data_IF_175372285744
#
_entry.id   IF_175372285744
#
_cell.length_a   1.000
_cell.length_b   1.000
_cell.length_c   1.000
_cell.angle_alpha   90.00
_cell.angle_beta   90.00
_cell.angle_gamma   90.00
#
_symmetry.space_group_name_H-M   'P 1'
#
loop_
_entity.id
_entity.type
_entity.pdbx_description
1 polymer ?
#
# COMPACT_ATOMS: atom_id res chain seq x y z
N UNK A 1 1.97 -13.56 -10.89
CA UNK A 1 1.79 -11.85 -11.33
C UNK A 1 2.89 -10.98 -10.47
N UNK A 2 3.59 -10.19 -11.61
CA UNK A 2 4.27 -9.05 -11.06
C UNK A 2 3.64 -8.27 -10.59
N UNK A 3 3.53 -7.44 -9.12
CA UNK A 3 3.08 -6.78 -8.71
C UNK A 3 3.27 -5.15 -9.51
N UNK A 4 1.88 -4.88 -9.14
CA UNK A 4 2.53 -3.40 -10.73
C UNK A 4 3.03 -2.48 -9.80
N UNK A 5 3.94 -1.45 -10.64
CA UNK A 5 4.45 0.00 -9.73
C UNK A 5 3.47 1.00 -9.62
N UNK A 6 2.39 0.86 -8.36
CA UNK A 6 1.41 1.65 -8.60
C UNK A 6 2.04 3.34 -8.18
N UNK A 7 2.92 3.68 -7.71
CA UNK A 7 3.65 4.91 -7.77
C UNK A 7 4.37 5.60 -9.28
N UNK A 8 4.43 4.60 -9.81
CA UNK A 8 5.28 5.06 -11.36
C UNK A 8 3.65 5.28 -12.36
N UNK A 9 2.72 4.35 -12.08
CA UNK A 9 0.94 4.51 -12.73
C UNK A 9 0.35 5.81 -11.93
N UNK A 10 0.25 6.44 -10.65
CA UNK A 10 -0.32 7.18 -10.38
C UNK A 10 0.42 8.52 -9.73
N UNK A 11 1.93 8.15 -10.36
CA UNK A 11 3.13 9.37 -10.54
C UNK A 11 2.79 10.57 -11.52
N UNK A 12 1.99 10.25 -12.45
CA UNK A 12 1.58 10.98 -13.43
C UNK A 12 -0.03 11.11 -14.00
N UNK A 13 -0.05 12.31 -13.65
CA UNK A 13 -1.29 13.25 -14.15
C UNK A 13 -2.14 12.88 -14.95
N UNK A 14 -1.74 12.49 -16.22
CA UNK A 14 -2.55 12.23 -17.53
C UNK A 14 -2.84 10.48 -17.03
N UNK A 15 -2.10 9.95 -16.19
CA UNK A 15 -2.47 8.32 -16.27
C UNK A 15 -3.65 8.87 -15.10
N UNK A 16 -3.42 9.12 -13.93
CA UNK A 16 -4.39 9.62 -12.82
C UNK A 16 -5.87 10.15 -13.81
N UNK A 17 -5.70 11.19 -14.40
CA UNK A 17 -7.49 11.72 -15.24
C UNK A 17 -7.54 9.97 -16.29
N UNK A 18 -7.05 9.89 -16.69
CA UNK A 18 -7.96 8.53 -17.76
C UNK A 18 -8.48 8.08 -16.72
N UNK A 19 -7.77 7.04 -15.52
CA UNK A 19 -8.11 6.11 -14.42
C UNK A 19 -9.50 6.61 -14.32
N UNK A 20 -9.47 7.91 -13.95
CA UNK A 20 -10.50 8.74 -13.34
C UNK A 20 -11.77 8.68 -14.25
N UNK A 21 -11.84 9.03 -15.52
CA UNK A 21 -12.46 8.64 -16.75
C UNK A 21 -13.55 6.92 -17.38
N UNK A 22 -12.12 5.98 -16.73
CA UNK A 22 -12.72 4.41 -17.19
C UNK A 22 -13.63 3.93 -15.62
N UNK A 23 -13.45 4.80 -14.95
CA UNK A 23 -14.42 4.28 -13.44
C UNK A 23 -16.14 4.94 -13.21
N UNK A 24 -15.99 6.06 -14.76
CA UNK A 24 -17.14 6.33 -14.92
C UNK A 24 -18.45 5.95 -15.92
N UNK A 25 -17.43 5.39 -17.01
CA UNK A 25 -18.43 5.01 -18.04
C UNK A 25 -17.65 3.82 -19.23
N UNK A 26 -18.25 3.13 -19.64
CA UNK A 26 -17.62 2.42 -21.06
C UNK A 26 -16.90 3.25 -21.36
N UNK A 27 -15.54 3.10 -21.70
CA UNK A 27 -14.57 3.77 -22.35
C UNK A 27 -13.72 3.73 -23.75
N UNK A 28 -14.10 3.76 -24.64
CA UNK A 28 -12.99 3.67 -26.18
C UNK A 28 -12.10 5.00 -26.18
N UNK A 29 -11.51 4.03 -27.13
CA UNK A 29 -9.89 5.22 -27.36
C UNK A 29 -9.94 6.90 -27.48
N UNK A 30 -11.04 7.17 -28.53
CA UNK A 30 -11.23 8.46 -29.02
C UNK A 30 -12.17 8.85 -27.93
N UNK A 31 -13.33 8.44 -27.17
CA UNK A 31 -13.49 9.05 -26.14
C UNK A 31 -12.46 9.25 -25.17
N UNK A 32 -11.66 8.39 -24.41
CA UNK A 32 -10.38 9.26 -23.80
C UNK A 32 -9.67 9.92 -23.98
N UNK A 33 -9.39 10.31 -25.63
CA UNK A 33 -8.22 10.79 -26.29
C UNK A 33 -9.39 12.44 -26.15
N UNK A 34 -10.22 12.68 -26.34
CA UNK A 34 -10.94 13.51 -26.02
C UNK A 34 -11.44 14.10 -24.59
N UNK A 35 -10.91 13.56 -23.80
CA UNK A 35 -11.06 13.90 -22.21
C UNK A 35 -9.65 14.54 -21.83
N UNK A 36 -8.90 14.16 -22.35
CA UNK A 36 -7.40 14.87 -21.25
C UNK A 36 -6.65 15.49 -22.49
N UNK A 37 -5.99 16.32 -21.52
CA UNK A 37 -5.22 17.74 -22.40
C UNK A 37 -3.98 17.31 -23.08
N UNK A 38 -4.07 16.17 -23.73
CA UNK A 38 -2.79 15.83 -24.38
C UNK A 38 -2.69 15.13 -25.76
N UNK A 39 -2.13 14.93 -26.68
CA UNK A 39 -2.43 14.04 -27.74
C UNK A 39 -2.75 12.87 -28.28
N UNK A 40 -3.17 12.24 -28.90
CA UNK A 40 -3.59 11.10 -29.11
C UNK A 40 -2.85 10.01 -29.06
N UNK A 41 -1.74 10.67 -29.56
CA UNK A 41 -0.66 9.58 -29.58
C UNK A 41 0.20 9.27 -27.90
N UNK A 42 -0.04 10.44 -27.26
CA UNK A 42 0.48 10.40 -26.07
C UNK A 42 -0.45 9.69 -25.34
N UNK A 43 -2.19 9.89 -25.18
CA UNK A 43 -2.76 9.18 -24.51
C UNK A 43 -2.77 7.58 -24.85
N UNK A 44 -2.34 7.29 -26.44
CA UNK A 44 -2.15 5.68 -26.57
C UNK A 44 -0.95 5.40 -25.67
N UNK A 45 0.16 6.35 -25.56
CA UNK A 45 1.18 5.04 -24.97
C UNK A 45 1.21 5.70 -23.21
N UNK A 46 0.34 6.26 -22.94
CA UNK A 46 -0.08 6.31 -21.73
C UNK A 46 -0.76 4.92 -21.43
N UNK A 47 -1.86 4.80 -22.26
CA UNK A 47 -3.11 3.09 -22.04
C UNK A 47 -2.34 2.27 -22.23
N UNK A 48 -1.36 2.15 -23.19
CA UNK A 48 -0.26 0.77 -23.29
C UNK A 48 0.12 0.99 -22.19
N UNK A 49 1.25 1.46 -21.22
CA UNK A 49 2.05 1.59 -20.43
C UNK A 49 0.95 0.75 -18.95
N UNK A 50 -0.20 1.36 -18.89
CA UNK A 50 -1.25 0.66 -18.10
C UNK A 50 -1.35 -0.53 -18.11
N UNK A 51 -1.86 -1.22 -19.24
CA UNK A 51 -1.73 -2.08 -20.03
C UNK A 51 -0.74 -2.94 -19.92
N UNK A 52 0.43 -2.75 -19.98
CA UNK A 52 1.56 -3.36 -19.17
C UNK A 52 1.72 -3.83 -18.28
N UNK A 53 1.77 -2.83 -17.47
CA UNK A 53 1.39 -2.94 -15.92
C UNK A 53 0.41 -3.93 -15.47
N UNK A 54 -0.40 -3.87 -15.82
CA UNK A 54 -1.28 -4.77 -15.30
C UNK A 54 -2.81 -4.15 -14.83
N UNK A 55 -2.48 -2.73 -14.69
CA UNK A 55 -3.82 -1.90 -14.38
C UNK A 55 -5.30 -2.14 -15.41
N UNK A 56 -4.99 -2.10 -16.51
CA UNK A 56 -5.66 -2.21 -17.68
C UNK A 56 -5.71 -3.14 -18.55
N UNK A 57 -7.10 -3.69 -18.92
CA UNK A 57 -7.39 -4.91 -19.79
C UNK A 57 -7.70 -3.80 -21.24
N UNK A 58 -7.80 -4.19 -22.66
CA UNK A 58 -7.87 -3.94 -24.26
C UNK A 58 -9.12 -4.96 -24.50
N UNK A 59 -9.97 -4.41 -25.28
CA UNK A 59 -10.66 -5.66 -26.16
C UNK A 59 -11.38 -4.75 -27.06
N UNK A 60 -12.23 -5.37 -28.06
CA UNK A 60 -12.25 -4.77 -28.76
C UNK A 60 -13.86 -5.40 -29.62
N UNK A 61 -14.14 -4.04 -29.48
CA UNK A 61 -16.17 -4.45 -29.75
C UNK A 61 -16.86 -3.73 -30.75
N UNK A 62 -17.80 -4.50 -31.56
CA UNK A 62 -17.81 -4.24 -33.03
C UNK A 62 -18.77 -2.65 -32.41
N UNK A 63 -18.87 -1.34 -33.36
CA UNK A 63 -19.34 -0.07 -32.78
C UNK A 63 -21.63 -0.40 -32.84
N UNK A 64 -21.87 0.23 -32.65
CA UNK A 64 -23.17 0.27 -33.19
C UNK A 64 -23.76 0.90 -33.94
N UNK A 65 -24.31 0.57 -35.14
CA UNK A 65 -24.81 0.64 -36.24
C UNK A 65 -23.57 -0.07 -36.89
N UNK A 66 -23.34 -1.05 -37.54
CA UNK A 66 -22.18 -1.62 -38.35
C UNK A 66 -20.79 -0.28 -38.67
N UNK A 67 -20.19 0.09 -37.37
CA UNK A 67 -19.19 1.33 -37.60
C UNK A 67 -18.05 0.12 -37.42
N UNK A 68 -17.08 0.54 -37.55
CA UNK A 68 -15.95 -0.06 -37.62
C UNK A 68 -15.62 -0.66 -35.91
N UNK A 69 -15.04 -2.01 -35.52
CA UNK A 69 -14.30 -2.12 -34.36
C UNK A 69 -13.47 -1.30 -33.54
N UNK A 70 -14.54 -0.85 -32.09
CA UNK A 70 -13.54 0.04 -31.41
C UNK A 70 -13.15 -0.62 -30.41
N UNK A 71 -11.88 -0.16 -30.27
CA UNK A 71 -11.09 -0.61 -28.80
C UNK A 71 -11.65 0.23 -27.62
N UNK A 72 -11.34 -0.90 -26.57
CA UNK A 72 -12.17 -0.60 -25.79
C UNK A 72 -11.01 -0.80 -24.19
N UNK A 73 -10.78 -0.08 -22.79
CA UNK A 73 -10.26 -0.16 -21.71
C UNK A 73 -11.32 -0.34 -20.74
N UNK A 74 -10.61 -1.36 -19.79
CA UNK A 74 -11.27 -1.63 -18.32
C UNK A 74 -10.11 -1.43 -17.61
N UNK A 75 -10.42 -1.46 -15.97
CA UNK A 75 -9.48 -1.60 -14.96
C UNK A 75 -9.78 -3.12 -14.58
N UNK A 76 -8.34 -3.65 -14.77
CA UNK A 76 -8.60 -5.09 -14.29
C UNK A 76 -7.95 -5.44 -12.74
N UNK A 77 -7.56 -4.17 -11.96
CA UNK A 77 -7.32 -4.28 -10.63
C UNK A 77 -8.54 -4.05 -9.93
N UNK A 78 -8.40 -4.67 -8.43
CA UNK A 78 -9.32 -4.23 -7.33
C UNK A 78 -8.72 -4.01 -6.34
N UNK A 79 -7.68 -2.62 -5.65
CA UNK A 79 -7.05 -2.76 -5.02
C UNK A 79 -6.45 -1.55 -4.20
N UNK A 80 -7.04 -1.44 -2.77
CA UNK A 80 -6.54 -0.21 -2.53
C UNK A 80 -5.15 0.10 -1.69
N UNK A 81 -5.11 0.99 -1.97
CA UNK A 81 -3.26 1.59 -1.23
C UNK A 81 -3.41 2.86 -0.02
N UNK A 82 -2.55 1.92 0.68
CA UNK A 82 -2.50 2.93 2.04
C UNK A 82 -0.56 3.39 1.95
N UNK A 83 -0.76 4.60 2.10
CA UNK A 83 0.47 5.17 1.85
C UNK A 83 0.48 6.10 3.37
N UNK A 84 1.50 5.62 3.78
CA UNK A 84 1.80 6.68 4.87
C UNK A 84 3.29 7.14 4.94
N UNK A 85 3.40 8.84 4.87
CA UNK A 85 4.56 9.59 4.91
C UNK A 85 4.46 10.37 6.12
N UNK A 86 5.50 10.17 7.70
CA UNK A 86 5.93 11.23 8.74
C UNK A 86 7.45 11.21 8.50
N UNK A 87 7.68 12.24 9.79
CA UNK A 87 8.57 12.25 9.97
C UNK A 87 9.79 10.82 10.45
N UNK A 88 8.91 10.17 10.42
CA UNK A 88 9.36 9.44 11.52
C UNK A 88 9.30 7.66 11.19
N UNK A 89 8.12 7.86 10.15
CA UNK A 89 7.36 6.43 9.14
C UNK A 89 7.47 6.93 7.56
N UNK A 90 7.68 5.93 6.93
CA UNK A 90 7.29 5.68 5.33
C UNK A 90 7.08 4.48 5.40
N UNK A 91 6.29 3.61 5.19
CA UNK A 91 5.49 2.65 4.46
C UNK A 91 4.27 2.91 3.49
N UNK A 92 4.31 1.67 2.95
CA UNK A 92 2.92 1.74 2.13
C UNK A 92 2.35 -0.19 2.12
N UNK A 93 1.19 -0.07 1.54
CA UNK A 93 0.82 -1.28 1.44
C UNK A 93 -0.46 -1.20 0.12
N UNK A 94 -0.69 -2.00 -0.59
CA UNK A 94 -1.99 -2.85 -1.47
C UNK A 94 -2.09 -3.88 -0.65
N UNK A 95 -4.24 -3.38 -0.46
CA UNK A 95 -4.87 -4.30 -0.07
C UNK A 95 -5.78 -4.50 -1.34
N UNK A 96 -5.61 -6.00 -1.46
CA UNK A 96 -6.25 -6.66 -2.47
C UNK A 96 -8.15 -6.43 -2.10
N UNK A 97 -8.94 -6.08 -3.29
CA UNK A 97 -10.48 -6.42 -2.50
C UNK A 97 -10.90 -7.54 -3.14
N UNK A 98 -11.18 -8.21 -2.17
CA UNK A 98 -12.04 -9.59 -2.81
C UNK A 98 -13.13 -8.80 -3.43
N UNK A 99 -13.23 -9.99 -4.54
CA UNK A 99 -14.67 -9.73 -5.40
C UNK A 99 -15.58 -9.74 -4.50
N UNK A 100 -16.27 -8.34 -3.72
CA UNK A 100 -17.79 -8.89 -3.30
C UNK A 100 -18.63 -8.93 -4.66
N UNK A 101 -19.36 -10.45 -4.32
CA UNK A 101 -20.63 -10.56 -5.19
C UNK A 101 -21.48 -9.57 -4.50
N UNK A 102 -21.40 -8.89 -6.60
CA UNK A 102 -21.95 -7.49 -6.51
C UNK A 102 -23.55 -7.95 -6.12
N UNK A 103 -23.78 -7.67 -5.04
CA UNK A 103 -25.47 -7.93 -5.07
C UNK A 103 -26.00 -8.24 -6.02
N UNK A 104 -27.16 -8.77 -6.40
CA UNK A 104 -27.73 -8.94 -7.49
C UNK A 104 -28.70 -7.69 -7.34
N UNK A 105 -29.07 -6.74 -8.24
CA UNK A 105 -29.76 -5.72 -8.07
C UNK A 105 -31.50 -6.31 -8.21
N UNK A 106 -31.32 -6.54 -7.03
CA UNK A 106 -32.97 -7.21 -7.57
C UNK A 106 -34.05 -6.60 -8.39
N UNK A 107 -34.82 -6.39 -8.73
CA UNK A 107 -35.98 -5.64 -9.81
C UNK A 107 -36.86 -5.62 -8.90
N UNK A 108 -36.11 -4.11 -7.45
CA UNK A 108 -37.10 -3.70 -6.79
C UNK A 108 -36.42 -2.73 -6.10
N UNK A 109 -35.08 -2.32 -5.96
CA UNK A 109 -34.16 -1.96 -5.60
C UNK A 109 -34.43 -0.69 -6.23
N UNK A 110 -34.39 0.52 -5.37
CA UNK A 110 -34.22 2.20 -5.28
C UNK A 110 -33.63 2.50 -5.57
N UNK A 111 -33.32 3.40 -6.88
CA UNK A 111 -32.12 3.99 -6.97
C UNK A 111 -31.63 5.02 -5.96
N UNK A 112 -32.75 5.85 -5.38
CA UNK A 112 -32.24 6.78 -4.38
C UNK A 112 -31.89 5.67 -2.95
N UNK A 113 -32.59 4.44 -2.61
CA UNK A 113 -32.03 3.75 -1.69
C UNK A 113 -30.77 3.04 -2.02
N UNK A 114 -29.93 2.78 -3.14
CA UNK A 114 -28.70 2.14 -3.54
C UNK A 114 -27.89 3.60 -3.25
N UNK A 115 -27.80 5.01 -3.36
CA UNK A 115 -27.12 6.24 -3.69
C UNK A 115 -26.93 6.25 -2.22
N UNK A 116 -28.55 5.99 -1.15
CA UNK A 116 -28.58 6.40 0.36
C UNK A 116 -27.36 5.04 1.06
N UNK A 117 -27.54 3.75 0.27
CA UNK A 117 -26.49 3.24 1.19
C UNK A 117 -25.06 3.42 0.84
N UNK A 118 -24.73 3.29 -0.75
CA UNK A 118 -23.20 4.05 -1.15
C UNK A 118 -23.14 5.18 0.04
N UNK A 119 -24.02 6.20 0.19
CA UNK A 119 -23.47 7.43 1.37
C UNK A 119 -22.93 6.50 2.63
N UNK A 120 -23.81 5.96 3.34
CA UNK A 120 -23.57 5.19 4.25
C UNK A 120 -22.25 4.74 4.40
N UNK A 121 -21.92 4.13 3.41
CA UNK A 121 -20.71 3.05 3.31
C UNK A 121 -19.51 4.15 3.33
N UNK A 122 -19.98 5.48 2.54
CA UNK A 122 -18.60 6.22 2.65
C UNK A 122 -18.62 7.42 3.75
N UNK A 123 -19.31 7.43 4.51
CA UNK A 123 -19.35 8.05 6.12
C UNK A 123 -18.52 6.82 6.46
N UNK A 124 -18.87 5.67 6.78
CA UNK A 124 -18.35 4.71 7.58
C UNK A 124 -16.76 4.50 7.09
N UNK A 125 -16.73 4.63 5.88
CA UNK A 125 -14.70 4.50 5.32
C UNK A 125 -14.43 5.95 5.76
N UNK A 126 -14.82 7.35 5.83
CA UNK A 126 -14.08 8.55 6.64
C UNK A 126 -14.11 8.26 8.06
N UNK A 127 -14.72 7.31 8.66
CA UNK A 127 -15.07 6.93 10.53
C UNK A 127 -13.39 6.14 10.22
N UNK A 128 -13.12 5.47 9.54
CA UNK A 128 -11.81 4.37 9.12
C UNK A 128 -10.24 5.08 9.19
N UNK A 129 -10.73 6.26 7.81
CA UNK A 129 -9.67 7.01 7.69
C UNK A 129 -9.65 7.93 8.82
N UNK A 130 -10.06 8.46 9.72
CA UNK A 130 -9.71 9.19 11.15
C UNK A 130 -9.68 8.74 12.02
N UNK A 131 -10.10 7.11 12.10
CA UNK A 131 -9.63 5.69 13.53
C UNK A 131 -7.50 5.66 12.62
N UNK A 132 -7.71 4.85 11.03
CA UNK A 132 -6.44 5.40 10.57
C UNK A 132 -5.24 6.84 11.29
N UNK A 133 -5.63 7.67 10.64
CA UNK A 133 -5.24 9.14 11.00
C UNK A 133 -4.48 8.86 12.23
N UNK A 134 -5.62 8.66 13.43
CA UNK A 134 -4.82 8.69 15.00
C UNK A 134 -3.98 7.83 15.27
N UNK A 135 -4.35 6.35 14.85
CA UNK A 135 -3.29 5.47 14.89
C UNK A 135 -1.63 5.35 14.22
N UNK A 136 -1.90 6.19 13.40
CA UNK A 136 -0.55 6.54 12.45
C UNK A 136 0.03 7.87 13.31
N UNK A 137 -0.74 8.78 13.19
CA UNK A 137 0.04 10.10 14.11
C UNK A 137 0.61 8.62 15.77
N UNK A 138 0.11 8.06 16.29
CA UNK A 138 0.90 7.84 17.55
C UNK A 138 1.93 6.96 17.33
N UNK A 139 1.96 5.91 16.17
CA UNK A 139 2.81 5.24 15.89
C UNK A 139 3.92 6.10 15.59
N UNK A 140 3.53 7.31 14.91
CA UNK A 140 5.42 8.14 14.84
C UNK A 140 6.12 8.75 15.79
N UNK A 141 4.61 9.38 16.75
CA UNK A 141 5.49 9.67 18.15
C UNK A 141 6.54 8.68 18.85
N UNK A 142 5.37 7.38 19.21
CA UNK A 142 6.14 6.45 19.76
C UNK A 142 7.53 6.02 18.88
N UNK A 143 7.61 5.81 17.42
CA UNK A 143 8.50 5.85 16.81
C UNK A 143 9.93 7.03 16.62
N UNK A 144 9.61 8.00 17.26
CA UNK A 144 10.26 9.40 17.28
C UNK A 144 11.15 9.25 18.96
N UNK A 145 9.75 8.76 19.99
CA UNK A 145 10.55 8.37 21.27
C UNK A 145 11.54 6.95 21.03
N UNK A 146 10.99 5.88 20.37
CA UNK A 146 11.83 4.50 20.05
C UNK A 146 13.80 5.09 19.70
N UNK A 147 13.64 5.93 18.76
CA UNK A 147 14.99 6.38 18.10
C UNK A 147 15.46 7.55 18.75
N UNK A 148 14.44 8.05 19.96
CA UNK A 148 15.42 8.87 20.98
C UNK A 148 16.49 8.20 22.16
N UNK A 149 15.39 7.16 22.44
CA UNK A 149 16.03 6.22 23.18
C UNK A 149 17.08 5.65 23.05
N UNK A 150 16.68 4.93 21.91
CA UNK A 150 17.99 3.85 21.78
C UNK A 150 19.06 4.55 21.03
N UNK A 151 19.25 5.95 20.58
CA UNK A 151 20.40 6.51 20.06
C UNK A 151 21.02 6.78 21.44
N UNK A 152 20.61 7.10 22.29
CA UNK A 152 21.06 7.53 24.13
C UNK A 152 21.83 5.85 24.38
N UNK A 153 20.88 4.87 24.41
CA UNK A 153 21.74 3.80 25.51
C UNK A 153 22.63 2.84 24.42
N UNK A 154 22.22 3.18 23.25
CA UNK A 154 22.98 2.36 21.66
C UNK A 154 24.10 2.95 21.04
N UNK A 155 23.70 4.05 20.52
CA UNK A 155 24.48 4.86 19.59
C UNK A 155 24.65 4.47 18.40
N UNK A 156 24.42 3.28 17.70
CA UNK A 156 24.46 2.48 16.65
C UNK A 156 23.41 2.83 15.52
N UNK A 157 23.57 3.77 14.19
CA UNK A 157 22.68 4.30 13.49
C UNK A 157 21.84 3.17 12.45
N UNK A 158 23.28 2.29 12.42
CA UNK A 158 22.61 0.75 11.81
C UNK A 158 21.83 -0.31 12.17
N UNK A 159 22.05 -0.29 13.29
CA UNK A 159 21.10 -1.01 14.88
C UNK A 159 19.80 -0.40 14.49
N UNK A 160 20.39 0.94 14.71
CA UNK A 160 18.67 1.71 14.83
C UNK A 160 17.98 1.67 13.14
N UNK A 161 18.52 1.36 12.16
CA UNK A 161 17.46 1.57 11.36
C UNK A 161 16.91 -0.06 10.83
N UNK A 162 18.15 -1.06 11.21
CA UNK A 162 17.34 -2.61 11.34
C UNK A 162 15.99 -2.39 12.24
N UNK A 163 16.36 -2.28 13.41
CA UNK A 163 15.02 -2.24 14.78
C UNK A 163 13.46 -1.13 13.57
N UNK A 164 14.27 -0.25 12.93
CA UNK A 164 13.27 0.56 12.75
C UNK A 164 12.34 -0.30 11.26
N UNK A 165 12.96 -1.22 10.18
CA UNK A 165 12.40 -1.86 9.41
C UNK A 165 12.00 -2.97 10.25
N UNK A 166 12.55 -3.73 10.94
CA UNK A 166 11.77 -4.41 11.71
C UNK A 166 10.29 -4.46 12.57
N UNK A 167 10.21 -3.29 12.85
CA UNK A 167 9.30 -2.34 13.53
C UNK A 167 8.31 -1.88 12.70
N UNK A 168 8.37 -1.75 11.17
CA UNK A 168 7.56 -1.39 10.40
C UNK A 168 6.45 -2.40 9.47
N UNK A 169 8.16 -3.72 9.59
CA UNK A 169 7.66 -4.82 8.16
C UNK A 169 6.79 -5.85 9.06
N UNK A 170 7.32 -6.23 10.24
CA UNK A 170 7.08 -7.35 11.15
C UNK A 170 8.62 -8.01 11.08
N UNK A 171 9.08 -8.72 10.40
CA UNK A 171 10.24 -9.20 9.87
C UNK A 171 10.85 -9.33 8.96
N UNK A 172 12.35 -9.53 8.98
CA UNK A 172 12.45 -9.90 7.79
C UNK A 172 14.01 -10.20 7.47
N UNK A 173 14.17 -11.10 6.55
CA UNK A 173 15.28 -11.64 5.92
C UNK A 173 16.79 -11.29 6.00
N UNK A 174 17.45 -12.33 6.93
CA UNK A 174 19.05 -11.54 6.38
C UNK A 174 19.43 -11.00 5.21
N UNK A 175 19.48 -11.68 4.09
CA UNK A 175 19.35 -10.80 2.47
C UNK A 175 18.66 -9.58 1.94
N UNK A 176 17.58 -9.65 2.98
CA UNK A 176 16.71 -8.31 2.41
C UNK A 176 17.21 -7.43 3.71
N UNK A 177 17.84 -7.38 4.19
CA UNK A 177 18.48 -6.40 5.28
C UNK A 177 19.97 -6.24 4.57
N UNK A 178 20.48 -7.33 4.08
CA UNK A 178 21.48 -7.18 3.34
C UNK A 178 21.78 -6.16 2.28
N UNK A 179 20.89 -6.48 1.28
CA UNK A 179 20.65 -5.73 0.45
C UNK A 179 20.49 -4.09 0.47
N UNK A 180 18.93 -4.04 1.68
CA UNK A 180 18.42 -2.92 1.51
C UNK A 180 19.47 -2.10 2.47
N UNK A 181 20.49 -2.53 3.47
CA UNK A 181 21.44 -1.58 4.08
C UNK A 181 23.29 -1.82 3.71
N UNK A 182 23.13 -2.14 2.02
CA UNK A 182 24.35 -3.12 1.58
C UNK A 182 25.21 -2.87 2.30
N UNK A 183 25.02 -4.05 3.20
CA UNK A 183 26.01 -4.85 4.42
C UNK A 183 26.17 -6.19 4.13
N UNK A 184 27.10 -6.97 4.23
CA UNK A 184 27.66 -8.31 3.96
C UNK A 184 26.18 -9.06 5.38
N UNK A 185 25.99 -10.44 4.79
CA UNK A 185 25.36 -11.27 5.70
C UNK A 185 26.03 -11.55 7.32
N UNK A 186 27.03 -11.37 7.04
CA UNK A 186 28.12 -11.15 8.60
C UNK A 186 28.03 -10.23 9.26
N UNK A 187 27.66 -8.95 8.42
CA UNK A 187 27.64 -7.95 8.87
C UNK A 187 26.22 -8.11 9.88
N UNK A 188 25.13 -8.07 8.79
CA UNK A 188 24.19 -8.25 9.35
C UNK A 188 24.30 -9.03 10.80
N UNK A 189 24.18 -10.02 11.07
CA UNK A 189 24.00 -11.07 11.26
C UNK A 189 24.61 -10.18 13.00
N UNK A 190 25.65 -9.62 12.74
CA UNK A 190 26.43 -9.30 14.00
C UNK A 190 25.50 -7.87 14.60
N UNK A 191 25.23 -7.32 13.85
CA UNK A 191 24.08 -5.52 14.03
C UNK A 191 23.17 -6.39 14.88
N UNK A 192 22.48 -7.66 14.37
CA UNK A 192 21.12 -8.04 14.59
C UNK A 192 21.27 -8.88 16.36
N UNK A 193 22.57 -9.61 16.34
CA UNK A 193 23.14 -10.28 17.57
C UNK A 193 23.42 -8.94 18.46
N UNK A 194 24.00 -8.04 18.10
CA UNK A 194 23.83 -6.58 19.49
C UNK A 194 22.75 -6.46 19.49
N UNK A 195 21.70 -5.65 18.49
CA UNK A 195 20.39 -5.33 18.89
C UNK A 195 19.54 -6.50 19.41
N UNK A 196 19.65 -7.64 19.74
CA UNK A 196 19.04 -8.53 20.72
C UNK A 196 19.56 -8.33 22.22
N UNK A 197 20.47 -7.35 22.59
CA UNK A 197 20.84 -7.19 23.70
C UNK A 197 19.80 -6.23 24.17
N UNK A 198 19.06 -5.44 23.67
CA UNK A 198 18.11 -4.45 23.51
C UNK A 198 16.76 -4.60 23.62
N UNK A 199 16.60 -5.54 22.28
CA UNK A 199 15.23 -5.47 21.99
C UNK A 199 15.31 -7.12 21.80
N UNK A 200 14.41 -7.50 22.13
CA UNK A 200 14.25 -9.36 22.09
C UNK A 200 13.62 -9.52 21.07
N UNK A 201 14.53 -10.34 19.82
CA UNK A 201 14.69 -11.00 18.56
C UNK A 201 14.32 -12.16 18.93
N UNK A 202 14.13 -12.75 17.78
CA UNK A 202 13.65 -14.22 17.52
C UNK A 202 14.41 -14.53 16.09
N UNK A 203 15.35 -15.63 15.93
CA UNK A 203 15.79 -15.60 14.15
C UNK A 203 15.70 -16.93 14.27
N UNK A 204 15.07 -17.57 12.94
CA UNK A 204 14.74 -18.91 12.78
C UNK A 204 14.68 -19.06 11.37
N UNK A 205 15.38 -19.78 10.72
CA UNK A 205 15.60 -20.37 9.20
C UNK A 205 15.97 -18.82 8.75
N UNK A 206 16.75 -17.87 8.95
CA UNK A 206 17.25 -17.13 8.39
C UNK A 206 16.61 -15.08 8.50
N UNK A 207 15.24 -15.72 9.07
CA UNK A 207 14.21 -14.90 9.79
C UNK A 207 14.54 -14.23 10.74
N UNK A 208 14.45 -12.93 10.96
CA UNK A 208 14.45 -12.25 12.12
C UNK A 208 13.30 -11.06 12.24
N UNK A 209 12.76 -11.57 13.64
CA UNK A 209 11.61 -10.75 13.92
C UNK A 209 11.88 -10.80 15.41
N UNK A 210 10.61 -9.10 15.90
CA UNK A 210 10.66 -9.41 17.50
C UNK A 210 9.97 -9.88 18.13
N UNK A 211 10.58 -10.19 19.05
CA UNK A 211 9.73 -11.60 20.12
C UNK A 211 8.67 -10.94 21.21
N UNK A 212 7.27 -10.66 20.42
CA UNK A 212 6.82 -10.15 21.21
C UNK A 212 6.01 -10.78 22.45
N UNK A 213 6.36 -12.33 22.49
CA UNK A 213 6.01 -12.67 23.66
C UNK A 213 6.87 -12.43 24.68
N UNK A 214 8.36 -12.25 24.42
CA UNK A 214 9.13 -11.76 25.89
C UNK A 214 8.92 -10.13 26.04
N UNK A 215 8.60 -9.44 24.84
CA UNK A 215 8.05 -8.32 25.21
C UNK A 215 7.39 -7.92 26.29
N UNK A 216 6.45 -8.91 26.37
CA UNK A 216 5.21 -8.70 26.94
C UNK A 216 5.55 -8.52 28.16
N UNK A 217 6.37 -10.04 28.64
CA UNK A 217 6.45 -10.50 30.06
C UNK A 217 7.54 -9.80 30.72
N UNK A 218 8.56 -8.81 29.76
CA UNK A 218 9.26 -7.96 30.56
C UNK A 218 8.69 -6.46 30.94
N UNK A 219 7.57 -6.53 29.90
CA UNK A 219 6.81 -4.94 30.42
C UNK A 219 5.71 -5.32 31.90
N UNK A 220 5.78 -6.91 32.04
CA UNK A 220 5.07 -7.00 33.35
C UNK A 220 5.91 -7.48 34.59
N UNK A 221 6.92 -7.87 34.69
CA UNK A 221 7.68 -7.44 35.39
C UNK A 221 8.30 -6.06 36.82
N UNK A 222 7.79 -5.04 36.60
CA UNK A 222 7.80 -3.62 37.12
C UNK A 222 6.97 -3.10 37.54
N UNK A 223 5.95 -4.30 37.83
CA UNK A 223 4.67 -3.29 38.28
C UNK A 223 3.98 -3.94 39.92
N UNK A 224 5.20 -3.89 40.86
CA UNK A 224 4.60 -4.69 42.20
C UNK A 224 6.06 -4.94 42.71
N UNK A 225 6.49 -3.86 43.40
CA UNK A 225 6.71 -3.54 44.71
C UNK A 225 6.94 -2.06 45.49
N UNK A 226 6.40 -1.59 45.72
CA UNK A 226 6.18 -0.44 46.80
C UNK A 226 4.78 -0.33 47.40
#
# INVERSE_FOLDING_TARGET
MVEPDIFYILGNRVRRDLLSHLTCTECYFSFLSSKVSVSSTAVAKHLKIMEREGILRSYEREGPFLGPARKYYDIDIARTYVVTITSNLFWYRGLELEPLEVPEIEAGDDLLGMINSFLELTDELEEILRSLRSVEARRDGLMAGIKARYLEEAGDMTQLAVLHYLLLHGRATVDELSDRFNLKEREVMAKVKELGRFVPLKIKDGVIEIDRIRLKRGGEGDAGTD
#
